data_IF_772405700650
#
_entry.id   IF_772405700650
#
_cell.length_a   1.000
_cell.length_b   1.000
_cell.length_c   1.000
_cell.angle_alpha   90.00
_cell.angle_beta   90.00
_cell.angle_gamma   90.00
#
_symmetry.space_group_name_H-M   'P 1'
#
loop_
_entity.id
_entity.type
_entity.pdbx_description
1 polymer ?
#
# COMPACT_ATOMS: atom_id res chain seq x y z
N UNK A 1 16.49 -8.87 8.80
CA UNK A 1 17.18 -7.91 7.61
C UNK A 1 18.39 -8.52 7.12
N UNK A 2 18.41 -9.07 5.73
CA UNK A 2 19.70 -8.38 4.75
C UNK A 2 19.13 -6.83 3.96
N UNK A 3 19.45 -6.08 3.91
CA UNK A 3 20.28 -5.08 4.74
C UNK A 3 21.84 -5.81 4.45
N UNK A 4 21.64 -5.05 2.68
CA UNK A 4 22.87 -5.63 2.00
C UNK A 4 24.24 -5.16 2.91
N UNK A 5 24.80 -5.91 3.01
CA UNK A 5 25.85 -5.96 4.69
C UNK A 5 26.69 -4.38 4.40
N UNK A 6 26.77 -3.98 5.59
CA UNK A 6 27.23 -2.05 5.82
C UNK A 6 28.52 -2.38 5.26
N UNK A 7 29.23 -3.45 5.27
CA UNK A 7 30.55 -3.74 5.02
C UNK A 7 30.66 -3.96 3.27
N UNK A 8 29.67 -4.72 2.90
CA UNK A 8 29.55 -4.83 1.42
C UNK A 8 29.30 -3.48 0.68
N UNK A 9 28.35 -2.29 1.32
CA UNK A 9 28.24 -1.15 0.71
C UNK A 9 29.61 -0.53 0.94
N UNK A 10 30.12 -0.69 2.26
CA UNK A 10 31.31 0.47 2.54
C UNK A 10 32.63 -0.27 1.25
N UNK A 11 32.60 -1.42 1.11
CA UNK A 11 33.28 -2.16 -0.16
C UNK A 11 33.00 -1.64 -1.87
N UNK A 12 31.91 -1.30 -1.81
CA UNK A 12 31.38 -1.22 -2.91
C UNK A 12 31.24 0.32 -3.38
N UNK A 13 31.03 1.50 -2.39
CA UNK A 13 31.47 2.53 -2.54
C UNK A 13 29.97 3.04 -3.38
N UNK A 14 28.98 2.79 -3.60
CA UNK A 14 27.68 3.23 -4.58
C UNK A 14 28.35 2.94 -6.11
N UNK A 15 29.24 2.79 -6.32
CA UNK A 15 29.87 2.55 -7.82
C UNK A 15 30.15 0.95 -8.28
N UNK A 16 30.83 -0.17 -7.72
CA UNK A 16 30.69 -1.46 -7.93
C UNK A 16 29.65 -2.65 -7.68
N UNK A 17 28.48 -1.95 -7.57
CA UNK A 17 27.39 -2.84 -7.77
C UNK A 17 27.67 -4.20 -7.02
N UNK A 18 28.16 -4.54 -6.37
CA UNK A 18 28.30 -5.52 -5.41
C UNK A 18 27.50 -6.54 -4.66
N UNK A 19 25.76 -5.63 -4.54
CA UNK A 19 24.91 -6.30 -4.33
C UNK A 19 24.05 -6.35 -5.37
N UNK A 20 24.80 -6.68 -6.23
CA UNK A 20 23.49 -7.02 -7.81
C UNK A 20 23.00 -6.24 -8.48
N UNK A 21 22.84 -5.01 -7.92
CA UNK A 21 21.57 -3.89 -8.10
C UNK A 21 22.09 -3.54 -9.52
N UNK A 22 21.37 -3.16 -10.49
CA UNK A 22 22.03 -1.99 -11.72
C UNK A 22 22.38 -0.95 -11.11
N UNK A 23 21.89 -0.19 -10.16
CA UNK A 23 22.34 1.09 -9.52
C UNK A 23 22.49 1.12 -7.99
N UNK A 24 22.79 1.97 -7.60
CA UNK A 24 22.80 2.09 -6.29
C UNK A 24 21.77 3.01 -5.46
N UNK A 25 20.77 2.18 -4.21
CA UNK A 25 19.50 2.92 -4.81
C UNK A 25 20.07 4.25 -3.06
N UNK A 26 21.13 3.85 -2.51
CA UNK A 26 21.52 4.71 -1.54
C UNK A 26 22.09 6.27 -2.22
N UNK A 27 22.94 5.84 -3.36
CA UNK A 27 23.57 7.22 -4.09
C UNK A 27 22.23 7.33 -4.50
N UNK A 28 21.17 7.26 -5.17
CA UNK A 28 19.76 7.35 -6.03
C UNK A 28 19.13 9.04 -4.42
N UNK A 29 18.97 7.85 -3.50
CA UNK A 29 18.25 8.64 -2.53
C UNK A 29 19.25 9.80 -2.07
N UNK A 30 20.22 9.76 -2.17
CA UNK A 30 21.13 11.00 -1.61
C UNK A 30 21.26 11.41 -2.58
N UNK A 31 21.48 11.80 -4.19
CA UNK A 31 21.22 12.62 -4.92
C UNK A 31 19.25 13.33 -4.73
N UNK A 32 18.68 12.41 -4.81
CA UNK A 32 17.36 12.67 -4.71
C UNK A 32 17.22 14.37 -3.41
N UNK A 33 17.62 13.81 -2.25
CA UNK A 33 18.11 14.51 -1.20
C UNK A 33 18.70 15.78 -1.44
N UNK A 34 19.52 15.85 -2.03
CA UNK A 34 20.65 16.79 -2.02
C UNK A 34 19.80 18.15 -2.83
N UNK A 35 19.36 17.56 -4.12
CA UNK A 35 18.50 17.84 -5.47
C UNK A 35 17.15 18.93 -4.90
N UNK A 36 16.75 18.32 -3.54
CA UNK A 36 15.03 18.80 -2.56
C UNK A 36 16.07 19.66 -2.07
N UNK A 37 17.17 19.81 -1.41
CA UNK A 37 17.30 20.27 -0.48
C UNK A 37 18.16 21.89 -0.81
N UNK A 38 18.58 21.74 -1.91
CA UNK A 38 19.33 22.79 -2.79
C UNK A 38 18.11 23.92 -3.69
N UNK A 39 16.61 23.36 -3.94
CA UNK A 39 15.23 23.90 -3.43
C UNK A 39 14.66 24.64 -2.39
N UNK A 40 15.34 24.13 -1.41
CA UNK A 40 15.34 25.02 -0.26
C UNK A 40 16.26 26.06 0.84
N UNK A 41 15.60 27.28 0.32
CA UNK A 41 16.10 28.75 0.65
C UNK A 41 16.08 28.90 2.46
N UNK A 42 17.34 28.05 3.19
CA UNK A 42 17.22 27.64 4.76
C UNK A 42 17.17 29.18 4.85
N UNK A 43 17.88 30.61 3.89
CA UNK A 43 18.03 31.74 4.43
C UNK A 43 16.64 32.40 4.91
N UNK A 44 15.53 31.85 4.35
CA UNK A 44 14.61 32.49 3.75
C UNK A 44 13.33 32.08 4.77
N UNK A 45 13.73 30.53 6.05
CA UNK A 45 12.82 29.68 6.83
C UNK A 45 11.78 29.60 6.08
N UNK A 46 11.19 29.52 4.64
CA UNK A 46 9.80 29.13 4.12
C UNK A 46 10.00 28.50 3.31
N UNK A 47 9.57 27.40 3.29
CA UNK A 47 9.24 26.42 2.05
C UNK A 47 8.03 26.15 1.40
N UNK A 48 7.81 26.74 0.15
CA UNK A 48 7.06 26.98 -0.67
C UNK A 48 6.37 25.80 -1.06
N UNK A 49 5.25 25.06 -1.73
CA UNK A 49 5.29 24.21 -2.14
C UNK A 49 4.23 23.47 -2.15
N UNK A 50 2.55 23.20 -2.85
CA UNK A 50 1.91 22.23 -2.98
C UNK A 50 1.84 21.39 -1.77
N UNK A 51 1.06 21.75 -1.45
CA UNK A 51 1.01 20.70 0.29
C UNK A 51 -0.70 20.46 0.55
N UNK A 52 -0.81 19.21 0.91
CA UNK A 52 -0.18 17.67 0.51
C UNK A 52 -0.35 17.01 -0.39
N UNK A 53 1.12 16.48 -0.95
CA UNK A 53 0.19 15.53 -2.02
C UNK A 53 0.03 14.20 -0.77
N UNK A 54 0.92 14.26 0.45
CA UNK A 54 0.30 13.27 1.51
C UNK A 54 0.58 13.83 2.82
N UNK A 55 -0.04 13.11 3.85
CA UNK A 55 -0.12 13.17 5.43
C UNK A 55 0.41 12.10 6.00
N UNK A 56 1.28 11.76 7.25
CA UNK A 56 1.47 10.53 7.58
C UNK A 56 1.53 10.93 8.98
N UNK A 57 1.15 10.11 9.59
CA UNK A 57 0.30 9.84 11.57
C UNK A 57 1.01 8.75 11.75
N UNK A 58 2.41 8.71 12.67
CA UNK A 58 3.23 7.99 13.17
C UNK A 58 2.50 7.34 14.43
N UNK A 59 2.99 5.50 14.69
CA UNK A 59 2.38 5.25 15.44
C UNK A 59 3.35 5.25 16.63
N UNK A 60 4.22 5.70 17.31
CA UNK A 60 5.08 6.06 18.22
C UNK A 60 4.52 7.19 19.00
N UNK A 61 4.47 7.21 20.39
CA UNK A 61 4.43 7.84 20.84
C UNK A 61 2.73 8.49 21.66
N UNK A 62 1.82 7.45 21.48
CA UNK A 62 0.59 7.46 21.43
C UNK A 62 0.27 7.97 23.18
N UNK A 63 -0.46 8.95 23.37
CA UNK A 63 -1.41 9.97 22.36
C UNK A 63 -0.65 10.88 21.81
N UNK A 64 0.56 11.06 22.16
CA UNK A 64 1.00 12.07 21.11
C UNK A 64 1.65 11.91 20.02
N UNK A 65 1.15 11.93 18.49
CA UNK A 65 1.60 11.45 18.07
C UNK A 65 2.27 11.92 16.87
N UNK A 66 3.70 11.56 16.19
CA UNK A 66 3.89 12.68 14.89
C UNK A 66 2.99 12.87 13.80
N UNK A 67 2.65 13.82 13.54
CA UNK A 67 2.07 14.44 12.01
C UNK A 67 2.91 15.19 11.06
N UNK A 68 3.55 14.05 10.07
CA UNK A 68 4.31 14.83 8.80
C UNK A 68 3.31 14.78 7.48
N UNK A 69 3.67 16.56 7.39
CA UNK A 69 3.37 16.61 6.14
C UNK A 69 3.83 16.91 5.12
N UNK A 70 3.46 16.11 3.86
CA UNK A 70 4.62 15.96 2.90
C UNK A 70 4.63 17.20 1.82
N UNK A 71 5.78 18.07 1.70
CA UNK A 71 5.21 18.97 0.77
C UNK A 71 6.72 18.47 -0.60
N UNK A 72 6.27 19.16 -1.66
CA UNK A 72 7.89 18.89 -2.91
C UNK A 72 8.20 20.52 -2.70
N UNK A 73 9.46 21.06 -2.58
CA UNK A 73 10.04 22.26 -2.70
C UNK A 73 9.80 22.69 -4.00
N UNK A 74 9.37 23.72 -4.22
CA UNK A 74 9.57 24.58 -6.14
C UNK A 74 8.24 23.83 -6.72
N UNK A 75 7.16 22.85 -6.42
CA UNK A 75 6.74 22.57 -7.23
C UNK A 75 5.12 22.99 -7.15
N UNK A 76 4.34 22.97 -7.87
CA UNK A 76 2.88 23.32 -7.27
C UNK A 76 2.04 22.74 -8.32
N UNK A 77 0.65 23.11 -7.99
CA UNK A 77 -0.61 22.78 -8.90
C UNK A 77 -0.36 21.17 -9.21
N UNK A 78 -1.02 21.02 -10.13
CA UNK A 78 -1.14 19.65 -10.62
C UNK A 78 0.05 18.45 -10.97
N UNK A 79 1.40 19.48 -11.55
CA UNK A 79 2.58 18.51 -11.33
C UNK A 79 3.23 17.72 -9.71
N UNK A 80 2.39 18.19 -8.86
CA UNK A 80 2.74 17.67 -7.89
C UNK A 80 1.61 16.21 -7.30
N UNK A 81 0.80 16.16 -8.36
CA UNK A 81 0.05 14.99 -7.71
C UNK A 81 0.74 13.62 -7.83
N UNK A 82 1.46 13.49 -9.27
CA UNK A 82 2.75 12.64 -9.27
C UNK A 82 3.48 11.91 -8.08
N UNK A 83 3.83 13.02 -6.62
CA UNK A 83 4.99 12.80 -5.73
C UNK A 83 3.86 11.76 -5.01
N UNK A 84 2.30 11.64 -4.90
CA UNK A 84 1.55 10.69 -4.43
C UNK A 84 0.50 9.90 -5.15
N UNK A 85 0.93 9.25 -6.12
CA UNK A 85 -0.17 9.14 -6.84
C UNK A 85 0.01 7.28 -7.16
N UNK A 86 -0.23 6.34 -6.25
CA UNK A 86 -0.09 4.93 -6.47
C UNK A 86 -0.93 4.25 -7.14
N UNK A 87 -2.23 4.77 -7.78
CA UNK A 87 -3.03 4.49 -8.92
C UNK A 87 -2.37 4.38 -10.34
N UNK A 88 -1.54 5.91 -10.54
CA UNK A 88 -1.38 6.31 -12.16
C UNK A 88 0.13 5.82 -12.32
N UNK A 89 1.02 5.70 -11.02
CA UNK A 89 2.58 4.80 -11.08
C UNK A 89 2.42 3.70 -11.64
N UNK A 90 1.06 2.80 -11.46
CA UNK A 90 1.49 1.31 -12.06
C UNK A 90 1.50 1.52 -13.39
N UNK A 91 2.36 0.70 -13.75
CA UNK A 91 2.80 0.03 -14.95
C UNK A 91 3.38 1.48 -15.79
N UNK A 92 3.89 2.44 -15.43
CA UNK A 92 4.40 3.09 -15.87
C UNK A 92 5.82 3.80 -14.70
N UNK A 93 5.79 3.85 -13.78
CA UNK A 93 7.03 4.18 -12.82
C UNK A 93 7.67 2.79 -12.39
N UNK A 94 9.08 2.99 -12.60
CA UNK A 94 9.73 1.66 -11.50
C UNK A 94 9.98 1.87 -10.11
N UNK A 95 10.74 1.29 -9.46
CA UNK A 95 11.19 1.15 -8.62
C UNK A 95 11.57 2.95 -8.00
N UNK A 96 13.07 2.98 -8.88
CA UNK A 96 13.83 4.04 -8.85
C UNK A 96 12.99 5.51 -8.73
N UNK A 97 12.10 5.42 -9.86
CA UNK A 97 11.36 6.48 -10.14
C UNK A 97 10.52 6.63 -8.55
N UNK A 98 9.81 6.26 -8.13
CA UNK A 98 9.09 5.32 -6.86
C UNK A 98 9.70 6.28 -6.04
N UNK A 99 11.61 5.92 -5.40
CA UNK A 99 12.16 6.46 -4.62
C UNK A 99 12.43 7.94 -4.85
N UNK A 100 12.56 8.30 -6.18
CA UNK A 100 12.47 9.62 -6.53
C UNK A 100 11.71 10.64 -5.84
N UNK A 101 10.34 10.77 -6.13
CA UNK A 101 9.12 10.35 -5.85
C UNK A 101 9.03 11.30 -4.18
N UNK A 102 9.20 9.93 -3.19
CA UNK A 102 9.05 10.15 -2.59
C UNK A 102 10.50 10.33 -1.86
N UNK A 103 11.51 10.49 -2.05
CA UNK A 103 12.69 11.22 -1.99
C UNK A 103 12.79 12.68 -2.12
N UNK A 104 11.74 13.22 -2.74
CA UNK A 104 12.05 14.54 -2.85
C UNK A 104 10.88 14.98 -1.97
N UNK A 105 10.03 14.49 -1.46
CA UNK A 105 9.03 15.19 -0.77
C UNK A 105 9.69 15.81 1.09
N UNK A 106 9.97 16.40 1.10
CA UNK A 106 10.05 17.28 2.70
C UNK A 106 8.71 17.11 3.85
N UNK A 107 9.19 16.18 4.56
CA UNK A 107 8.07 15.97 5.71
C UNK A 107 8.26 17.25 6.89
N UNK A 108 7.20 18.12 6.89
CA UNK A 108 7.04 19.01 7.96
C UNK A 108 6.63 18.26 9.29
N UNK A 109 7.03 17.73 10.25
CA UNK A 109 7.29 17.84 11.40
C UNK A 109 6.15 18.44 12.33
N UNK A 110 5.27 17.96 12.54
CA UNK A 110 4.36 18.59 13.61
C UNK A 110 4.35 17.19 14.93
N UNK A 111 4.50 17.60 15.67
CA UNK A 111 3.77 16.68 17.35
C UNK A 111 2.18 17.05 17.63
N UNK A 112 1.10 16.28 17.80
CA UNK A 112 0.02 16.96 17.51
C UNK A 112 -1.08 15.23 18.44
N UNK A 113 -1.51 15.58 19.42
CA UNK A 113 -2.68 14.73 19.97
C UNK A 113 -3.70 14.06 19.25
N UNK A 114 -3.70 12.78 19.70
CA UNK A 114 -4.51 11.89 18.73
C UNK A 114 -6.17 12.94 18.58
N UNK A 115 -6.28 13.29 19.67
CA UNK A 115 -7.78 14.55 19.80
C UNK A 115 -7.59 15.86 18.85
N UNK A 116 -6.81 16.38 18.54
CA UNK A 116 -6.72 17.71 18.04
C UNK A 116 -7.08 17.49 16.72
N UNK A 117 -8.36 16.57 16.22
CA UNK A 117 -8.78 16.55 15.01
C UNK A 117 -9.41 17.92 14.26
N UNK A 118 -10.46 18.54 15.31
CA UNK A 118 -10.54 20.27 15.03
C UNK A 118 -9.55 21.17 14.84
N UNK A 119 -8.69 20.91 15.83
CA UNK A 119 -7.68 22.19 15.61
C UNK A 119 -6.95 21.79 13.74
N UNK A 120 -6.84 20.47 13.34
CA UNK A 120 -6.37 20.28 11.92
C UNK A 120 -7.37 20.38 10.89
N UNK A 121 -8.72 20.32 10.97
CA UNK A 121 -9.53 21.12 10.43
C UNK A 121 -9.85 22.23 10.50
N UNK A 122 -10.08 22.89 11.37
CA UNK A 122 -9.51 24.58 11.30
C UNK A 122 -8.70 25.52 10.68
N UNK A 123 -7.10 24.77 10.92
CA UNK A 123 -6.18 24.89 9.96
C UNK A 123 -6.37 24.41 8.10
N UNK A 124 -6.95 23.89 7.86
CA UNK A 124 -7.42 23.74 6.68
C UNK A 124 -6.59 22.38 6.08
N UNK A 125 -5.69 21.89 7.14
CA UNK A 125 -4.48 21.03 6.81
C UNK A 125 -4.81 19.39 6.99
N UNK A 126 -6.05 19.11 7.40
CA UNK A 126 -6.65 17.85 6.83
C UNK A 126 -8.06 17.78 6.08
N UNK A 127 -8.17 19.18 5.62
CA UNK A 127 -9.06 19.32 4.05
C UNK A 127 -7.90 19.57 3.40
N UNK A 128 -6.96 19.88 3.09
CA UNK A 128 -5.89 20.14 2.08
C UNK A 128 -5.28 18.88 1.43
N UNK A 129 -5.12 17.80 2.50
CA UNK A 129 -4.98 15.97 2.70
C UNK A 129 -5.98 15.73 1.41
N UNK A 130 -6.98 15.96 1.31
CA UNK A 130 -8.60 14.59 1.28
C UNK A 130 -9.37 15.50 -0.01
N UNK A 131 -8.57 16.62 -0.45
CA UNK A 131 -8.97 17.65 -1.78
C UNK A 131 -8.87 16.67 -3.18
N UNK A 132 -9.65 16.97 -3.74
CA UNK A 132 -9.32 16.12 -5.12
C UNK A 132 -8.32 16.68 -5.63
N UNK A 133 -8.02 18.27 -5.94
CA UNK A 133 -6.56 18.64 -6.48
C UNK A 133 -5.45 19.06 -5.25
N UNK A 134 -4.40 19.11 -5.35
CA UNK A 134 -3.10 19.07 -5.06
C UNK A 134 -3.30 20.86 -4.30
N UNK A 135 -2.88 21.15 -3.11
CA UNK A 135 -3.70 22.50 -2.80
C UNK A 135 -2.32 23.16 -2.42
N UNK A 136 -2.10 24.65 -2.31
CA UNK A 136 -0.91 25.36 -2.37
C UNK A 136 -0.88 25.25 -0.78
N UNK A 137 0.20 25.38 -0.23
CA UNK A 137 0.53 25.78 0.97
C UNK A 137 1.99 26.12 1.38
N UNK A 138 2.08 26.77 2.52
CA UNK A 138 3.15 27.54 2.96
C UNK A 138 3.40 26.97 4.47
N UNK A 139 5.10 26.17 4.42
CA UNK A 139 5.91 26.14 5.36
C UNK A 139 6.66 26.72 6.43
N UNK A 140 5.98 27.43 7.75
CA UNK A 140 7.19 28.01 8.02
C UNK A 140 8.18 27.37 8.78
N UNK A 141 9.76 26.85 9.11
CA UNK A 141 10.51 26.02 9.10
C UNK A 141 11.50 26.67 10.00
N UNK A 142 11.80 25.83 11.39
CA UNK A 142 12.82 26.52 12.17
C UNK A 142 14.26 25.37 11.68
N UNK A 143 15.61 26.06 10.96
CA UNK A 143 16.04 26.47 9.70
C UNK A 143 16.91 25.12 9.83
N UNK A 144 16.55 23.90 10.77
CA UNK A 144 17.42 23.08 11.08
C UNK A 144 17.09 21.65 10.04
N UNK A 145 17.34 21.29 8.44
CA UNK A 145 16.71 20.11 8.11
C UNK A 145 17.72 18.88 8.07
N UNK A 146 16.72 17.86 9.10
CA UNK A 146 17.55 16.51 9.27
C UNK A 146 17.07 15.50 8.08
N UNK A 147 18.95 15.38 7.41
CA UNK A 147 18.72 14.67 6.56
C UNK A 147 19.53 13.36 7.06
N UNK A 148 18.70 12.32 7.46
CA UNK A 148 19.53 11.14 8.12
C UNK A 148 19.56 10.17 6.94
N UNK A 149 20.84 10.11 6.63
CA UNK A 149 21.20 8.95 5.77
C UNK A 149 21.75 7.74 6.73
N UNK A 150 20.78 6.92 6.43
CA UNK A 150 21.35 5.49 6.68
C UNK A 150 21.81 4.19 5.68
N UNK A 151 23.05 4.31 6.05
CA UNK A 151 23.63 2.95 4.80
C UNK A 151 23.20 1.57 5.78
N UNK A 152 22.64 1.40 6.01
CA UNK A 152 21.29 0.18 6.71
C UNK A 152 20.99 -0.49 5.70
N UNK A 153 21.20 -0.58 4.22
CA UNK A 153 20.74 -1.85 2.94
C UNK A 153 19.45 -2.06 3.23
N UNK A 154 18.68 -0.76 3.67
CA UNK A 154 17.25 -0.61 3.13
C UNK A 154 16.74 0.80 2.62
N UNK A 155 16.79 1.14 1.69
CA UNK A 155 16.40 2.76 1.32
C UNK A 155 15.14 2.60 1.73
N UNK A 156 14.41 3.10 2.90
CA UNK A 156 13.48 3.63 2.69
C UNK A 156 12.88 4.90 2.15
N UNK A 157 11.83 4.86 1.23
CA UNK A 157 11.83 6.30 0.28
C UNK A 157 10.85 7.48 0.73
N UNK A 158 12.33 7.85 1.54
CA UNK A 158 11.69 9.00 2.58
C UNK A 158 12.70 10.05 2.15
N UNK A 159 12.06 11.01 2.28
CA UNK A 159 12.83 12.51 1.62
C UNK A 159 13.20 12.97 3.58
N UNK A 160 13.84 14.16 3.11
CA UNK A 160 14.00 15.01 4.18
C UNK A 160 13.05 15.58 5.42
N UNK A 161 13.91 15.88 6.77
CA UNK A 161 12.73 16.02 7.73
C UNK A 161 13.16 17.52 8.22
N UNK A 162 12.32 18.32 8.38
CA UNK A 162 12.24 19.64 8.78
C UNK A 162 11.16 20.00 10.19
N UNK A 163 11.57 20.45 11.03
CA UNK A 163 9.95 20.71 11.86
C UNK A 163 9.71 21.98 11.86
N UNK A 164 8.69 21.90 11.58
CA UNK A 164 7.66 23.24 11.05
C UNK A 164 7.13 23.74 12.25
N UNK A 165 6.94 25.20 12.63
CA UNK A 165 6.52 26.27 12.81
C UNK A 165 5.06 26.29 13.01
N UNK A 166 5.27 26.42 11.93
CA UNK A 166 3.19 26.49 11.19
C UNK A 166 3.74 26.63 9.75
N UNK A 167 2.10 25.78 9.80
CA UNK A 167 1.84 25.50 8.20
C UNK A 167 0.68 26.18 7.48
N UNK A 168 0.87 27.13 6.80
CA UNK A 168 -1.05 27.35 6.48
C UNK A 168 -1.00 27.24 4.94
N UNK A 169 -2.93 27.10 4.80
CA UNK A 169 -2.62 26.82 3.55
C UNK A 169 -3.31 27.42 2.86
N UNK A 170 -2.86 28.10 1.58
CA UNK A 170 -2.88 29.03 1.10
C UNK A 170 -3.96 29.76 -0.01
N UNK A 171 -4.44 27.86 -0.50
CA UNK A 171 -5.55 27.63 -1.72
C UNK A 171 -6.93 27.12 -0.80
N UNK A 172 -8.05 27.12 -1.48
CA UNK A 172 -8.76 26.25 -0.82
C UNK A 172 -9.00 25.17 -1.03
N UNK A 173 -8.66 24.41 -0.28
CA UNK A 173 -8.95 22.79 -0.54
C UNK A 173 -10.64 22.35 -0.81
N UNK A 174 -10.25 21.56 -1.69
CA UNK A 174 -11.99 20.98 -2.41
C UNK A 174 -12.30 19.22 -2.15
N UNK A 175 -12.32 19.34 -1.02
CA UNK A 175 -13.01 17.27 -0.55
C UNK A 175 -14.14 16.95 -1.49
N UNK A 176 -14.02 15.74 -1.28
CA UNK A 176 -15.32 15.46 -1.90
C UNK A 176 -16.67 15.58 -1.37
N UNK A 177 -17.45 16.20 -1.94
CA UNK A 177 -19.06 16.68 -1.21
C UNK A 177 -19.00 15.72 -0.46
N UNK A 178 -19.23 14.51 -0.88
CA UNK A 178 -19.40 13.37 0.26
C UNK A 178 -18.68 13.23 1.57
N UNK A 179 -17.21 13.64 1.39
CA UNK A 179 -16.31 13.49 2.46
C UNK A 179 -16.94 14.31 3.43
N UNK A 180 -17.10 15.51 2.82
CA UNK A 180 -17.69 16.73 3.55
C UNK A 180 -18.91 16.70 4.71
N UNK A 181 -20.00 15.69 3.63
CA UNK A 181 -21.61 15.77 4.36
C UNK A 181 -21.04 14.73 5.58
N UNK A 182 -20.29 13.25 4.68
CA UNK A 182 -20.15 12.67 6.01
C UNK A 182 -19.34 13.24 7.73
N UNK A 183 -18.13 13.90 7.54
CA UNK A 183 -17.83 14.81 8.28
C UNK A 183 -18.97 15.57 9.41
N UNK A 184 -19.91 15.93 8.97
CA UNK A 184 -20.82 16.81 9.54
C UNK A 184 -21.49 15.48 9.58
N UNK A 185 -22.13 14.48 9.22
CA UNK A 185 -22.54 13.07 9.65
C UNK A 185 -22.14 12.44 11.18
N UNK A 186 -22.65 12.25 12.43
CA UNK A 186 -22.39 11.58 13.54
C UNK A 186 -22.46 10.23 12.94
N UNK A 187 -21.83 9.46 12.23
CA UNK A 187 -21.34 8.21 11.62
C UNK A 187 -20.62 7.36 12.33
N UNK A 188 -20.46 5.86 12.46
CA UNK A 188 -19.41 5.57 12.72
C UNK A 188 -17.96 5.31 11.27
N UNK A 189 -17.26 5.37 11.88
CA UNK A 189 -15.67 4.94 10.87
C UNK A 189 -16.19 3.87 9.72
N UNK A 190 -16.28 2.93 10.51
CA UNK A 190 -17.00 1.84 9.21
C UNK A 190 -17.91 1.92 8.41
N UNK A 191 -18.99 2.45 8.73
CA UNK A 191 -20.32 2.94 8.04
C UNK A 191 -19.80 4.05 7.06
N UNK A 192 -18.87 5.62 7.63
CA UNK A 192 -18.05 6.56 6.25
C UNK A 192 -17.16 5.77 5.48
N UNK A 193 -16.64 4.52 5.57
CA UNK A 193 -15.52 3.72 4.93
C UNK A 193 -16.41 3.14 3.70
N UNK A 194 -17.23 2.51 4.23
CA UNK A 194 -18.29 1.76 3.10
C UNK A 194 -18.89 2.61 2.97
N UNK A 195 -19.47 3.91 3.10
CA UNK A 195 -20.26 4.63 1.67
C UNK A 195 -19.40 5.53 0.99
N UNK A 196 -18.09 6.06 1.09
CA UNK A 196 -17.21 6.28 0.38
C UNK A 196 -17.02 5.41 -0.31
N UNK A 197 -16.66 4.50 -0.10
CA UNK A 197 -15.77 3.05 -1.15
C UNK A 197 -17.35 2.97 -2.05
N UNK A 198 -18.52 2.61 -1.86
CA UNK A 198 -19.56 2.22 -2.69
C UNK A 198 -20.28 3.93 -3.83
N UNK A 199 -19.59 4.62 -2.84
CA UNK A 199 -19.79 5.90 -4.08
C UNK A 199 -18.38 5.97 -4.96
N UNK A 200 -17.57 5.09 -5.29
CA UNK A 200 -16.54 5.75 -5.90
C UNK A 200 -15.50 6.18 -5.41
N UNK A 201 -15.06 6.55 -4.33
CA UNK A 201 -14.36 7.34 -3.56
C UNK A 201 -12.75 6.49 -4.02
N UNK A 202 -11.83 7.17 -4.00
CA UNK A 202 -10.34 6.44 -4.21
C UNK A 202 -10.00 6.17 -2.80
N UNK A 203 -9.50 4.92 -2.64
CA UNK A 203 -9.62 4.00 -1.44
C UNK A 203 -8.73 5.08 -0.86
N UNK A 204 -7.30 5.57 -1.43
CA UNK A 204 -5.78 6.23 -0.68
C UNK A 204 -6.58 7.44 -0.47
N UNK A 205 -7.71 7.98 -0.81
CA UNK A 205 -8.07 9.33 0.09
C UNK A 205 -9.10 8.86 1.60
N UNK A 206 -9.89 7.71 1.08
CA UNK A 206 -10.42 7.07 2.47
C UNK A 206 -9.24 6.63 3.27
N UNK A 207 -8.13 6.45 2.96
CA UNK A 207 -7.09 5.86 3.98
C UNK A 207 -6.57 7.18 4.40
N UNK A 208 -6.62 8.13 3.85
CA UNK A 208 -6.08 9.68 4.54
C UNK A 208 -6.97 10.11 5.28
N UNK A 209 -8.51 10.17 5.03
CA UNK A 209 -9.28 10.57 5.79
C UNK A 209 -9.73 10.32 7.09
N UNK A 210 -9.74 8.57 7.11
CA UNK A 210 -9.37 7.62 8.56
C UNK A 210 -8.50 8.22 9.38
N UNK A 211 -7.15 8.37 8.77
CA UNK A 211 -5.57 8.76 9.25
C UNK A 211 -6.02 9.90 10.20
N UNK A 212 -6.61 10.68 9.50
CA UNK A 212 -6.90 12.18 9.49
C UNK A 212 -7.96 12.51 10.80
N UNK A 213 -8.47 11.16 11.08
CA UNK A 213 -9.87 11.38 11.52
C UNK A 213 -11.10 12.62 11.11
N UNK A 214 -11.08 12.14 9.93
CA UNK A 214 -12.51 12.90 9.32
C UNK A 214 -13.78 11.98 9.59
N UNK A 215 -13.72 10.19 9.85
CA UNK A 215 -14.31 9.66 9.80
C UNK A 215 -14.49 9.26 11.65
N UNK A 216 -15.58 8.41 11.63
CA UNK A 216 -16.36 8.08 12.94
C UNK A 216 -17.21 9.29 13.65
N UNK A 217 -17.61 8.99 14.84
CA UNK A 217 -18.35 9.62 15.72
C UNK A 217 -17.76 11.00 16.27
N UNK A 218 -18.60 12.30 15.89
CA UNK A 218 -17.49 13.50 16.81
C UNK A 218 -16.96 13.81 17.96
N UNK A 219 -17.33 12.85 18.78
CA UNK A 219 -17.23 13.28 20.15
C UNK A 219 -15.79 12.07 20.24
N UNK A 220 -15.69 10.86 19.49
CA UNK A 220 -14.85 9.94 19.46
C UNK A 220 -13.80 10.15 18.36
N UNK A 221 -13.75 10.87 17.36
CA UNK A 221 -12.97 11.52 16.47
C UNK A 221 -11.49 11.39 16.86
N UNK A 222 -10.43 10.61 16.45
CA UNK A 222 -9.41 10.94 16.59
C UNK A 222 -8.07 10.71 15.21
N UNK A 223 -6.87 11.20 15.61
CA UNK A 223 -6.12 10.74 14.25
C UNK A 223 -5.69 9.16 14.98
N UNK A 224 -5.47 8.06 13.60
CA UNK A 224 -5.29 6.96 13.39
C UNK A 224 -3.76 6.81 12.74
N UNK A 225 -2.92 6.19 13.31
CA UNK A 225 -1.61 5.92 12.73
C UNK A 225 -1.98 5.13 10.85
N UNK A 226 -1.31 6.19 10.49
CA UNK A 226 -1.40 6.03 8.91
C UNK A 226 -1.61 4.08 8.42
N UNK A 227 -0.54 3.60 8.84
CA UNK A 227 -0.25 2.17 8.71
C UNK A 227 -1.52 1.12 9.71
N UNK A 228 -2.14 1.71 10.35
CA UNK A 228 -3.48 1.20 11.03
C UNK A 228 -4.69 1.77 10.17
N UNK A 229 -4.65 2.64 9.57
CA UNK A 229 -5.41 2.90 9.23
C UNK A 229 -5.97 2.55 7.30
N UNK A 230 -4.76 2.60 6.67
CA UNK A 230 -4.33 1.53 5.76
C UNK A 230 -5.01 0.14 5.88
N UNK A 231 -4.54 -0.32 6.80
CA UNK A 231 -5.09 -2.09 7.93
C UNK A 231 -6.67 -1.78 7.31
N UNK A 232 -7.47 -0.79 8.09
CA UNK A 232 -8.58 -1.01 8.77
C UNK A 232 -9.46 -0.73 7.57
N UNK A 233 -8.94 0.27 6.47
CA UNK A 233 -9.62 0.35 5.23
C UNK A 233 -9.80 -1.08 4.28
N UNK A 234 -8.75 -1.64 4.38
CA UNK A 234 -9.09 -2.93 3.44
C UNK A 234 -9.75 -3.60 4.13
N UNK A 235 -9.65 -3.48 5.54
CA UNK A 235 -10.62 -4.75 5.93
C UNK A 235 -12.17 -4.25 6.18
N UNK A 236 -12.39 -3.17 5.91
CA UNK A 236 -13.92 -2.86 6.55
C UNK A 236 -14.85 -3.22 4.75
N UNK A 237 -13.35 -2.30 3.90
CA UNK A 237 -13.93 -2.21 2.39
C UNK A 237 -14.08 -3.91 2.28
N UNK A 238 -12.58 -4.73 1.99
CA UNK A 238 -12.72 -6.35 2.10
C UNK A 238 -14.20 -7.00 2.78
N UNK A 239 -14.56 -6.81 4.08
CA UNK A 239 -15.97 -7.17 4.38
C UNK A 239 -17.11 -6.98 3.98
N UNK A 240 -16.97 -5.45 3.75
CA UNK A 240 -18.42 -5.27 2.98
C UNK A 240 -18.80 -5.88 1.47
N UNK A 241 -17.37 -6.03 0.63
CA UNK A 241 -17.48 -6.75 -0.51
C UNK A 241 -17.24 -8.26 -0.33
N UNK A 242 -16.72 -8.81 0.55
CA UNK A 242 -17.11 -10.26 0.91
C UNK A 242 -18.43 -10.95 1.10
N UNK A 243 -19.25 -10.07 2.33
CA UNK A 243 -21.02 -10.29 2.58
C UNK A 243 -21.47 -9.93 1.23
N UNK A 244 -21.49 -9.35 -0.01
CA UNK A 244 -21.76 -9.64 -1.14
C UNK A 244 -21.24 -10.84 -1.88
N UNK A 245 -20.11 -11.31 -2.20
CA UNK A 245 -20.01 -12.18 -2.65
C UNK A 245 -20.00 -13.93 -2.74
N UNK A 246 -19.59 -13.73 -1.29
CA UNK A 246 -20.37 -15.24 -0.56
C UNK A 246 -20.83 -15.96 -0.80
N UNK A 247 -22.18 -15.49 -0.63
CA UNK A 247 -23.70 -16.10 -0.89
C UNK A 247 -23.95 -16.15 -2.57
N UNK A 248 -23.47 -15.30 -3.14
CA UNK A 248 -23.54 -15.74 -4.75
C UNK A 248 -23.14 -17.06 -5.70
N UNK A 249 -23.17 -17.24 -6.58
CA UNK A 249 -23.28 -18.52 -7.76
C UNK A 249 -21.70 -18.73 -7.62
N UNK A 250 -21.24 -20.08 -7.43
CA UNK A 250 -19.65 -20.03 -7.48
C UNK A 250 -19.35 -19.74 -9.28
N UNK A 251 -18.03 -19.32 -9.74
CA UNK A 251 -17.39 -19.32 -11.03
C UNK A 251 -18.09 -20.68 -11.55
N UNK A 252 -17.63 -21.23 -12.99
CA UNK A 252 -17.97 -22.36 -13.53
C UNK A 252 -16.92 -22.72 -14.08
N UNK A 253 -16.50 -21.97 -14.16
CA UNK A 253 -14.35 -22.69 -14.92
C UNK A 253 -13.34 -22.57 -13.84
N UNK A 254 -12.23 -23.35 -13.67
CA UNK A 254 -11.07 -22.91 -13.26
C UNK A 254 -10.09 -21.86 -14.23
N UNK A 255 -9.65 -20.31 -13.64
CA UNK A 255 -9.08 -19.64 -14.69
C UNK A 255 -7.93 -19.42 -13.52
N UNK A 256 -7.08 -19.08 -14.54
CA UNK A 256 -5.69 -18.64 -13.64
C UNK A 256 -4.75 -17.12 -14.32
N UNK A 257 -4.78 -16.34 -13.52
CA UNK A 257 -4.59 -14.86 -13.58
C UNK A 257 -3.59 -14.65 -13.96
N UNK A 258 -2.41 -13.46 -14.36
CA UNK A 258 -1.23 -13.20 -13.79
C UNK A 258 -0.98 -11.74 -13.70
N UNK A 259 -0.18 -11.21 -12.90
CA UNK A 259 0.59 -9.60 -13.16
C UNK A 259 1.56 -9.65 -12.37
N UNK A 260 2.73 -8.95 -12.87
CA UNK A 260 3.56 -8.61 -12.44
C UNK A 260 4.14 -7.30 -12.24
N UNK A 261 4.73 -6.65 -11.17
CA UNK A 261 5.31 -5.92 -11.21
C UNK A 261 6.06 -5.07 -9.76
N UNK A 262 7.43 -4.70 -10.13
CA UNK A 262 8.33 -4.00 -9.12
C UNK A 262 8.83 -5.21 -8.14
N UNK A 263 9.39 -6.38 -9.19
CA UNK A 263 9.77 -7.54 -8.90
C UNK A 263 8.48 -8.19 -7.89
N UNK A 264 7.79 -7.98 -7.94
CA UNK A 264 6.86 -8.84 -7.29
C UNK A 264 5.43 -9.62 -8.19
N UNK A 265 5.54 -10.94 -8.55
CA UNK A 265 4.59 -11.77 -9.28
C UNK A 265 3.52 -12.29 -8.81
N UNK A 266 1.71 -11.59 -9.03
CA UNK A 266 0.74 -12.73 -8.85
C UNK A 266 0.46 -13.41 -9.18
N UNK A 267 0.30 -14.63 -9.06
CA UNK A 267 -1.01 -15.75 -10.05
C UNK A 267 -1.79 -15.92 -8.85
N UNK A 268 -3.10 -15.64 -9.68
CA UNK A 268 -4.15 -15.93 -8.77
C UNK A 268 -5.22 -17.05 -10.05
N UNK A 269 -5.81 -17.94 -9.16
CA UNK A 269 -6.04 -19.05 -9.49
C UNK A 269 -7.89 -18.60 -8.87
N UNK A 270 -9.15 -18.33 -9.81
CA UNK A 270 -10.32 -18.88 -9.44
C UNK A 270 -10.49 -20.29 -9.55
N UNK A 271 -11.78 -20.92 -8.88
CA UNK A 271 -12.22 -21.96 -9.23
C UNK A 271 -13.74 -22.69 -8.48
N UNK A 272 -13.92 -23.08 -8.98
CA UNK A 272 -15.59 -23.26 -8.73
C UNK A 272 -15.65 -24.11 -7.06
N UNK A 273 -16.05 -22.79 -6.25
CA UNK A 273 -16.26 -23.71 -4.66
C UNK A 273 -16.74 -22.36 -4.05
N UNK A 274 -17.60 -22.46 -2.84
CA UNK A 274 -18.10 -21.47 -1.76
C UNK A 274 -16.84 -20.94 -0.87
N UNK A 275 -17.36 -19.23 -1.23
CA UNK A 275 -15.60 -18.33 -0.87
C UNK A 275 -14.90 -19.31 0.18
N UNK A 276 -13.59 -19.31 -0.10
CA UNK A 276 -12.51 -19.49 0.70
C UNK A 276 -11.38 -18.79 0.28
N UNK A 277 -10.42 -17.89 0.61
CA UNK A 277 -8.93 -17.47 -0.01
C UNK A 277 -7.72 -18.06 0.88
N UNK A 278 -6.76 -18.55 -0.59
CA UNK A 278 -5.58 -19.10 0.35
C UNK A 278 -4.46 -18.20 -0.47
N UNK A 279 -3.64 -18.25 0.86
CA UNK A 279 -2.52 -16.86 -0.04
C UNK A 279 -1.49 -18.48 -0.02
N UNK A 280 -0.38 -17.61 -0.52
CA UNK A 280 0.94 -18.25 -0.10
C UNK A 280 1.81 -17.03 -0.39
N UNK A 281 2.86 -16.71 -0.05
CA UNK A 281 4.31 -15.92 0.28
C UNK A 281 5.35 -16.02 -0.32
N UNK A 282 5.91 -16.32 -1.73
CA UNK A 282 7.46 -16.73 -1.66
C UNK A 282 8.40 -15.27 -2.18
N UNK A 283 9.16 -15.54 -0.86
CA UNK A 283 10.06 -14.68 -0.69
C UNK A 283 11.69 -15.35 -1.23
N UNK A 284 11.48 -15.23 -2.08
CA UNK A 284 13.64 -15.15 -2.92
C UNK A 284 14.26 -15.03 -2.06
N UNK A 285 15.62 -15.99 -1.87
CA UNK A 285 16.71 -15.50 -1.29
C UNK A 285 16.98 -14.28 -1.61
N UNK A 286 17.68 -13.78 -0.78
CA UNK A 286 17.95 -12.31 -0.33
C UNK A 286 17.19 -10.91 -0.89
N UNK A 287 15.68 -11.38 -1.05
CA UNK A 287 14.80 -10.32 -1.47
C UNK A 287 14.23 -9.82 -0.11
N UNK A 288 14.22 -8.31 -0.08
CA UNK A 288 13.39 -7.63 1.00
C UNK A 288 13.14 -8.27 1.92
N UNK A 289 13.02 -8.42 3.54
CA UNK A 289 12.93 -9.31 5.02
C UNK A 289 13.56 -11.02 4.24
N UNK A 290 13.89 -10.96 3.42
CA UNK A 290 14.64 -12.31 3.65
C UNK A 290 15.70 -12.58 3.40
N UNK A 291 16.76 -13.68 4.02
CA UNK A 291 18.03 -13.88 3.84
C UNK A 291 17.97 -15.25 3.22
N UNK A 292 16.99 -15.84 3.23
CA UNK A 292 16.59 -17.39 2.77
C UNK A 292 15.29 -17.46 1.98
N UNK A 293 15.36 -18.54 1.39
CA UNK A 293 14.00 -19.06 0.66
C UNK A 293 13.49 -19.08 1.66
N UNK A 294 11.63 -17.72 1.94
CA UNK A 294 10.80 -18.51 2.93
C UNK A 294 9.55 -18.08 2.03
N UNK A 295 8.67 -19.35 2.85
CA UNK A 295 7.47 -19.79 1.86
C UNK A 295 6.56 -19.11 3.57
N UNK A 296 5.87 -18.28 3.33
CA UNK A 296 4.64 -18.49 4.19
C UNK A 296 2.78 -18.59 3.43
N UNK A 297 2.19 -18.78 4.35
CA UNK A 297 0.83 -19.34 3.98
C UNK A 297 -0.31 -18.54 5.07
N UNK A 298 -1.43 -18.38 4.60
CA UNK A 298 -2.48 -17.88 4.79
C UNK A 298 -3.83 -18.57 4.54
N UNK A 299 -4.94 -19.15 5.49
CA UNK A 299 -5.79 -19.84 4.91
C UNK A 299 -7.38 -18.26 5.55
N UNK A 300 -8.18 -17.88 4.79
CA UNK A 300 -8.88 -17.32 4.93
C UNK A 300 -10.63 -18.41 4.82
N UNK A 301 -11.42 -18.53 5.79
CA UNK A 301 -12.48 -19.60 5.85
C UNK A 301 -13.85 -18.65 5.05
N UNK A 302 -14.83 -19.96 4.62
CA UNK A 302 -16.19 -19.27 4.04
C UNK A 302 -17.12 -18.15 5.11
N UNK A 303 -16.54 -18.31 6.56
CA UNK A 303 -17.09 -17.19 6.95
C UNK A 303 -16.35 -15.65 7.27
N UNK A 304 -14.89 -15.86 6.66
CA UNK A 304 -14.37 -14.75 6.77
C UNK A 304 -13.47 -14.75 7.37
N UNK A 305 -12.85 -15.62 8.05
CA UNK A 305 -12.17 -15.49 9.47
C UNK A 305 -10.67 -16.44 9.11
N UNK A 306 -9.54 -15.08 8.75
CA UNK A 306 -8.50 -15.28 8.35
C UNK A 306 -7.62 -15.93 9.50
N UNK A 307 -6.76 -16.73 9.87
CA UNK A 307 -5.75 -16.72 10.67
C UNK A 307 -4.91 -15.66 10.76
N UNK A 308 -4.51 -15.15 10.41
CA UNK A 308 -3.62 -13.94 10.64
C UNK A 308 -3.72 -12.65 9.91
N UNK A 309 -3.96 -11.31 10.09
CA UNK A 309 -3.66 -10.32 10.10
C UNK A 309 -2.19 -9.74 9.35
N UNK A 310 -2.70 -9.55 7.63
CA UNK A 310 -1.69 -9.21 7.23
C UNK A 310 -2.00 -8.40 5.86
N UNK A 311 -1.04 -7.03 6.11
CA UNK A 311 -1.46 -6.33 5.21
C UNK A 311 -1.34 -6.46 3.24
N UNK A 312 -0.60 -7.43 3.43
CA UNK A 312 -0.33 -7.67 1.59
C UNK A 312 -0.98 -8.18 1.20
N UNK A 313 -1.70 -9.42 2.02
CA UNK A 313 -2.97 -10.25 2.10
C UNK A 313 -3.93 -9.69 1.36
N UNK A 314 -4.76 -8.41 2.71
CA UNK A 314 -5.78 -7.82 2.71
C UNK A 314 -5.94 -6.64 1.69
N UNK A 315 -4.94 -6.12 1.37
CA UNK A 315 -4.65 -5.32 -0.39
C UNK A 315 -5.42 -6.41 -1.38
N UNK A 316 -4.27 -7.09 -1.34
CA UNK A 316 -5.01 -8.33 -2.04
C UNK A 316 -6.02 -9.02 -2.46
N UNK A 317 -6.28 -9.35 -1.31
CA UNK A 317 -8.28 -10.06 -1.15
C UNK A 317 -9.62 -8.80 -1.70
N UNK A 318 -9.02 -7.98 -1.17
CA UNK A 318 -9.79 -6.49 -1.53
C UNK A 318 -10.00 -6.43 -3.14
N UNK A 319 -8.95 -6.50 -3.55
CA UNK A 319 -8.88 -6.83 -5.27
C UNK A 319 -9.41 -7.75 -6.08
N UNK A 320 -9.79 -9.19 -5.45
CA UNK A 320 -9.95 -10.19 -5.72
C UNK A 320 -11.42 -10.09 -5.37
N UNK A 321 -11.99 -9.65 -4.44
CA UNK A 321 -13.29 -9.50 -3.98
C UNK A 321 -14.23 -8.58 -4.87
N UNK A 322 -13.20 -7.03 -5.39
CA UNK A 322 -13.22 -6.53 -6.18
C UNK A 322 -13.79 -6.63 -7.61
N UNK A 323 -13.41 -8.22 -8.04
CA UNK A 323 -13.54 -8.59 -9.17
C UNK A 323 -14.42 -9.82 -9.44
N UNK A 324 -14.67 -10.34 -8.04
CA UNK A 324 -15.78 -11.27 -7.86
C UNK A 324 -17.06 -10.52 -7.61
N UNK A 325 -17.38 -9.77 -6.98
CA UNK A 325 -18.39 -9.01 -7.22
C UNK A 325 -18.56 -8.39 -8.41
N UNK A 326 -17.73 -7.75 -9.36
CA UNK A 326 -18.74 -7.20 -10.49
C UNK A 326 -18.87 -8.11 -11.37
N UNK A 327 -18.68 -9.31 -11.74
CA UNK A 327 -18.86 -10.41 -12.19
C UNK A 327 -20.04 -11.50 -11.37
N UNK A 328 -20.19 -11.00 -10.30
CA UNK A 328 -21.57 -11.36 -9.58
C UNK A 328 -21.19 -12.96 -9.37
N UNK A 329 -20.25 -13.28 -8.81
CA UNK A 329 -19.44 -14.75 -8.82
C UNK A 329 -18.99 -15.09 -7.22
N UNK A 330 -19.46 -15.82 -6.92
CA UNK A 330 -18.60 -16.65 -5.46
C UNK A 330 -17.47 -17.19 -6.32
N UNK A 331 -16.24 -17.62 -5.39
CA UNK A 331 -15.50 -18.49 -5.94
C UNK A 331 -13.95 -19.27 -4.81
N UNK A 332 -13.86 -20.50 -4.76
CA UNK A 332 -12.59 -20.61 -4.15
C UNK A 332 -11.20 -20.04 -4.74
N UNK A 333 -10.40 -19.47 -4.20
CA UNK A 333 -9.37 -17.72 -4.55
C UNK A 333 -8.42 -18.48 -4.01
N UNK A 334 -7.11 -18.87 -4.80
CA UNK A 334 -5.77 -19.07 -4.26
C UNK A 334 -4.66 -17.62 -5.09
N UNK A 335 -4.05 -16.99 -3.94
CA UNK A 335 -3.45 -16.10 -4.75
C UNK A 335 -1.73 -16.49 -4.14
N UNK A 336 -0.95 -16.33 -5.15
CA UNK A 336 0.62 -16.86 -4.78
C UNK A 336 0.87 -15.63 -5.51
N UNK A 337 1.96 -14.87 -4.51
CA UNK A 337 3.05 -13.82 -4.47
C UNK A 337 3.93 -14.08 -4.30
N UNK A 338 4.83 -14.23 -5.49
CA UNK A 338 7.01 -14.36 -5.62
C UNK A 338 7.50 -12.79 -5.37
N UNK A 339 8.04 -13.06 -4.83
CA UNK A 339 8.83 -11.63 -4.49
C UNK A 339 10.19 -11.67 -4.79
N UNK A 340 11.11 -11.18 -5.82
CA UNK A 340 12.22 -11.44 -6.35
C UNK A 340 13.13 -10.62 -5.57
N UNK A 341 14.57 -10.72 -5.70
CA UNK A 341 15.52 -9.68 -5.51
C UNK A 341 15.21 -8.06 -6.03
N UNK A 342 14.76 -8.10 -6.98
CA UNK A 342 14.05 -6.77 -7.73
C UNK A 342 12.86 -5.68 -7.21
N UNK A 343 12.62 -6.68 -5.45
CA UNK A 343 11.96 -5.50 -4.89
C UNK A 343 12.74 -5.32 -3.61
N UNK A 344 13.82 -4.24 -4.01
CA UNK A 344 14.56 -3.97 -2.69
C UNK A 344 14.22 -3.31 -1.64
N UNK A 345 13.35 -2.34 -2.19
CA UNK A 345 12.83 -0.96 -1.18
C UNK A 345 11.17 -1.20 -0.84
N UNK A 346 11.05 -0.96 0.12
CA UNK A 346 9.86 -0.81 1.21
C UNK A 346 8.50 0.30 0.54
N UNK A 347 7.55 -0.40 -0.63
CA UNK A 347 6.95 0.95 -1.09
C UNK A 347 5.78 0.77 -0.85
N UNK A 348 5.52 -0.21 0.32
CA UNK A 348 3.42 -0.18 0.84
C UNK A 348 2.97 -0.89 -0.02
N UNK A 349 1.68 -1.12 0.51
CA UNK A 349 0.88 -2.12 0.00
C UNK A 349 0.03 -1.88 -0.98
N UNK A 350 -0.20 -0.46 -1.57
CA UNK A 350 0.00 -0.08 -3.05
C UNK A 350 -0.25 -0.83 -4.26
N UNK A 351 0.84 -1.12 -4.18
CA UNK A 351 1.20 -2.23 -5.35
C UNK A 351 1.02 -3.41 -5.83
N UNK A 352 0.61 -4.13 -4.45
CA UNK A 352 -0.43 -5.54 -4.32
C UNK A 352 -1.65 -5.10 -4.85
N UNK A 353 -2.20 -3.89 -4.39
CA UNK A 353 -3.65 -3.76 -4.42
C UNK A 353 -3.48 -3.13 -5.88
N UNK A 354 -3.06 -2.72 -6.32
CA UNK A 354 -3.16 -2.48 -8.01
C UNK A 354 -2.46 -3.56 -8.66
N UNK A 355 -2.03 -4.45 -8.19
CA UNK A 355 -1.38 -5.35 -9.58
C UNK A 355 -1.89 -6.47 -9.23
N UNK A 356 -3.02 -7.00 -8.16
CA UNK A 356 -3.79 -7.97 -8.70
C UNK A 356 -4.69 -7.28 -8.96
N UNK A 357 -5.60 -6.42 -8.65
CA UNK A 357 -6.64 -5.40 -9.54
C UNK A 357 -6.71 -5.84 -10.79
N UNK A 358 -5.60 -5.09 -11.45
CA UNK A 358 -4.75 -5.60 -12.72
C UNK A 358 -4.76 -6.93 -13.59
N UNK A 359 -4.58 -7.92 -12.64
CA UNK A 359 -4.15 -9.11 -13.20
C UNK A 359 -5.51 -9.74 -13.94
N UNK A 360 -6.52 -9.69 -13.21
CA UNK A 360 -7.87 -10.16 -13.44
C UNK A 360 -8.17 -9.62 -15.12
N UNK A 361 -7.29 -8.44 -15.62
CA UNK A 361 -6.96 -8.23 -17.00
C UNK A 361 -6.70 -9.15 -18.02
N UNK A 362 -5.62 -10.20 -17.39
CA UNK A 362 -4.74 -10.99 -17.94
C UNK A 362 -5.09 -12.54 -17.63
N UNK A 363 -5.94 -13.48 -17.74
CA UNK A 363 -6.33 -14.72 -17.72
C UNK A 363 -4.91 -15.29 -18.56
N UNK A 364 -4.91 -15.96 -18.02
CA UNK A 364 -3.08 -16.15 -18.97
C UNK A 364 -3.83 -18.09 -19.07
N UNK A 365 -4.68 -19.15 -18.68
CA UNK A 365 -5.41 -20.11 -18.81
C UNK A 365 -6.46 -19.95 -18.17
N UNK A 366 -7.26 -21.34 -19.19
CA UNK A 366 -8.14 -22.28 -18.62
C UNK A 366 -8.34 -23.45 -17.94
N UNK A 367 -8.45 -23.99 -17.56
CA UNK A 367 -7.81 -25.42 -17.08
C UNK A 367 -9.14 -26.34 -16.48
N UNK A 368 -9.11 -27.67 -16.41
CA UNK A 368 -10.01 -28.40 -16.15
C UNK A 368 -9.82 -29.19 -15.03
N UNK A 369 -8.89 -29.24 -14.02
CA UNK A 369 -9.25 -29.51 -12.68
C UNK A 369 -7.59 -28.23 -11.98
N UNK A 370 -7.70 -28.55 -10.68
CA UNK A 370 -7.31 -27.55 -9.59
C UNK A 370 -5.57 -27.86 -9.87
N UNK A 371 -5.20 -28.81 -9.52
CA UNK A 371 -3.85 -29.69 -9.93
C UNK A 371 -3.21 -29.24 -11.09
N UNK A 372 -3.64 -28.96 -12.48
CA UNK A 372 -3.31 -28.82 -13.63
C UNK A 372 -2.69 -26.69 -13.18
N UNK A 373 -4.06 -25.84 -12.14
CA UNK A 373 -3.65 -24.60 -11.97
C UNK A 373 -2.60 -24.53 -11.12
N UNK A 374 -2.65 -25.41 -10.19
CA UNK A 374 -1.44 -25.24 -9.51
C UNK A 374 -0.28 -25.91 -9.47
N UNK A 375 -0.26 -26.71 -10.62
CA UNK A 375 1.35 -27.14 -11.62
C UNK A 375 1.88 -26.38 -12.75
N UNK A 376 0.63 -25.49 -13.35
CA UNK A 376 1.15 -24.31 -14.65
C UNK A 376 1.40 -23.38 -13.37
N UNK A 377 1.39 -22.51 -12.05
CA UNK A 377 1.49 -21.70 -11.65
C UNK A 377 3.36 -22.14 -11.02
N UNK A 378 3.14 -23.00 -10.84
CA UNK A 378 4.37 -24.00 -10.28
C UNK A 378 5.61 -23.62 -11.24
N UNK A 379 5.16 -24.21 -12.56
CA UNK A 379 5.91 -24.39 -13.86
C UNK A 379 6.90 -22.37 -14.11
N UNK A 380 5.72 -21.62 -13.69
CA UNK A 380 5.88 -20.28 -13.84
C UNK A 380 6.90 -19.39 -13.02
N UNK A 381 6.73 -20.14 -11.68
CA UNK A 381 7.79 -19.69 -10.26
C UNK A 381 9.17 -18.93 -10.68
N UNK A 382 10.10 -17.74 -10.74
CA UNK A 382 11.05 -18.00 -11.12
C UNK A 382 11.53 -18.51 -9.74
N UNK A 383 12.13 -18.98 -8.94
CA UNK A 383 12.45 -19.51 -7.59
C UNK A 383 12.55 -20.90 -7.80
N UNK A 384 13.46 -21.47 -7.69
CA UNK A 384 14.04 -22.77 -7.88
C UNK A 384 13.97 -23.75 -6.74
N UNK A 385 13.32 -24.97 -6.67
CA UNK A 385 13.12 -26.17 -5.67
C UNK A 385 11.75 -25.78 -5.11
N UNK A 386 10.99 -24.92 -5.27
CA UNK A 386 9.62 -24.76 -4.76
C UNK A 386 8.55 -25.69 -5.61
N UNK A 387 8.04 -25.97 -4.60
CA UNK A 387 6.89 -27.29 -5.05
C UNK A 387 5.63 -26.65 -4.00
N UNK A 388 4.89 -25.74 -5.08
CA UNK A 388 3.53 -25.66 -4.65
C UNK A 388 2.97 -26.68 -4.20
N UNK A 389 2.63 -27.96 -4.11
CA UNK A 389 1.78 -29.00 -3.67
C UNK A 389 2.28 -29.61 -2.14
N UNK A 390 3.60 -28.90 -1.85
CA UNK A 390 3.76 -29.37 -0.20
C UNK A 390 3.38 -28.26 0.58
N UNK A 391 2.79 -26.97 0.36
CA UNK A 391 2.90 -25.79 1.09
C UNK A 391 1.22 -26.16 1.59
N UNK A 392 1.07 -25.76 2.68
CA UNK A 392 0.51 -26.73 3.75
C UNK A 392 -1.13 -25.90 3.28
N UNK A 393 -1.25 -24.91 2.77
CA UNK A 393 -2.89 -24.12 2.15
C UNK A 393 -3.38 -25.21 1.28
N UNK A 394 -2.04 -24.99 0.39
CA UNK A 394 -2.42 -25.97 -1.00
C UNK A 394 -2.86 -26.98 -0.92
N UNK A 395 -1.81 -27.87 0.02
CA UNK A 395 -2.44 -29.28 0.28
C UNK A 395 -3.75 -29.64 0.69
N UNK A 396 -3.79 -28.41 2.42
CA UNK A 396 -5.47 -28.69 2.49
C UNK A 396 -6.47 -28.42 0.95
N UNK A 397 -6.31 -27.71 0.20
CA UNK A 397 -7.48 -27.18 -0.81
C UNK A 397 -7.58 -28.80 -1.64
N UNK A 398 -5.80 -29.21 -2.01
CA UNK A 398 -6.12 -29.98 -2.65
C UNK A 398 -6.41 -31.34 -2.49
N UNK A 399 -6.54 -31.69 -1.41
CA UNK A 399 -6.83 -32.99 -0.12
C UNK A 399 -8.67 -32.56 0.08
N UNK A 400 -9.27 -31.51 -0.03
CA UNK A 400 -10.64 -31.26 0.16
C UNK A 400 -11.72 -31.50 -0.94
N UNK A 401 -12.48 -32.85 -0.75
CA UNK A 401 -13.37 -33.09 -1.40
C UNK A 401 -14.78 -32.83 -1.21
N UNK A 402 -15.42 -32.67 -1.93
CA UNK A 402 -16.80 -32.02 -1.90
C UNK A 402 -17.84 -32.97 -1.31
N UNK A 403 -18.98 -32.74 -0.63
CA UNK A 403 -19.87 -33.52 -0.48
C UNK A 403 -20.63 -34.22 -1.29
N UNK A 404 -20.84 -33.23 -2.68
CA UNK A 404 -21.42 -33.60 -3.70
C UNK A 404 -20.44 -34.78 -4.03
N UNK A 405 -19.07 -35.47 -4.65
CA UNK A 405 -18.75 -36.02 -4.79
C UNK A 405 -18.58 -37.27 -4.61
N UNK A 406 -19.25 -37.36 -3.42
CA UNK A 406 -19.66 -38.65 -2.51
C UNK A 406 -20.86 -39.01 -2.57
N UNK A 407 -21.83 -38.21 -3.57
CA UNK A 407 -23.11 -38.76 -3.48
C UNK A 407 -23.17 -39.32 -5.82
N UNK A 408 -22.26 -38.83 -6.09
CA UNK A 408 -21.78 -39.29 -7.78
C UNK A 408 -21.83 -40.61 -7.65
#
# INVERSE_FOLDING_TARGET
>A
MRKIPAELCVRCKGTKFLCGLPSCPITQRFRSIVNTTSKISLEKGIIEGSTPPSAIVGERGYPKVSLNFNVVPGVTGEETRIYNDPANWWGKANIYDIINYRSSLVSNLSEVRITDVWKLYEKELSLAIVSEKPVVSESKITGKLETKLRFDGVVMPRGPSVVAENIRIVEDPKPPRTLEKLFNDDLKAEEGVRVLYEEGNDVYRIIDALSLGFLGKRKTRKLVPTRWAITAVDSIVGKSLYEKVRDLEPVNEISVFYQGYLGNHFHVILFPSAYASYWVEIWHQMSLWANELVISDLKEDYWGNYETIDGGYMAARTSVLEYLNSIRRSAGVIIVREITRDYFAPLGNWHIRETVRRSFQNKIAVVENLQRAIDLVNSRLKVQGVNLREVRVIKQVLGQSRIDSFFS
#
